data_IF_204393442690
#
_entry.id   IF_204393442690
#
_cell.length_a   1.000
_cell.length_b   1.000
_cell.length_c   1.000
_cell.angle_alpha   90.00
_cell.angle_beta   90.00
_cell.angle_gamma   90.00
#
_symmetry.space_group_name_H-M   'P 1'
#
loop_
_entity.id
_entity.type
_entity.pdbx_description
1 polymer ?
#
# COMPACT_ATOMS: atom_id res chain seq x y z
N UNK A 1 24.11 48.29 -22.40
CA UNK A 1 25.59 48.09 -22.19
C UNK A 1 25.89 46.73 -22.93
N UNK A 2 26.27 46.55 -23.95
CA UNK A 2 26.27 45.07 -24.80
C UNK A 2 27.76 45.38 -24.93
N UNK A 3 28.06 43.70 -24.14
CA UNK A 3 29.17 43.37 -23.90
C UNK A 3 29.91 42.39 -25.15
N UNK A 4 30.38 43.14 -26.05
CA UNK A 4 31.68 42.39 -27.23
C UNK A 4 32.26 41.02 -26.92
N UNK A 5 31.95 40.03 -27.31
CA UNK A 5 32.05 38.88 -27.05
C UNK A 5 33.84 38.69 -28.28
N UNK A 6 34.56 38.80 -28.16
CA UNK A 6 36.07 38.75 -28.83
C UNK A 6 36.20 37.32 -29.77
N UNK A 7 35.78 36.84 -30.60
CA UNK A 7 36.24 35.52 -31.61
C UNK A 7 37.74 35.45 -31.22
N UNK A 8 38.12 34.03 -30.96
CA UNK A 8 39.46 33.60 -31.41
C UNK A 8 39.44 34.07 -32.99
N UNK A 9 40.96 34.69 -33.25
CA UNK A 9 40.93 34.42 -34.91
C UNK A 9 41.88 33.00 -35.27
N UNK A 10 41.44 32.32 -36.36
CA UNK A 10 41.60 31.46 -36.68
C UNK A 10 42.79 31.60 -38.15
N UNK A 11 44.48 31.00 -38.20
CA UNK A 11 44.81 31.48 -39.00
C UNK A 11 44.33 30.93 -40.47
N UNK A 12 43.82 31.44 -41.66
CA UNK A 12 44.48 31.03 -42.70
C UNK A 12 45.13 29.99 -42.91
N UNK A 13 45.03 29.14 -43.28
CA UNK A 13 45.58 28.20 -43.92
C UNK A 13 46.19 28.05 -45.09
N UNK A 14 46.96 28.55 -45.90
CA UNK A 14 46.97 28.80 -47.59
C UNK A 14 47.03 27.01 -47.98
N UNK A 15 45.89 26.92 -48.77
CA UNK A 15 45.72 25.68 -49.65
C UNK A 15 47.11 25.48 -50.84
N UNK A 16 48.22 25.05 -50.25
CA UNK A 16 49.16 24.51 -51.47
C UNK A 16 48.90 23.39 -52.29
N UNK A 17 48.34 22.95 -53.60
CA UNK A 17 48.27 22.31 -54.34
C UNK A 17 49.57 21.03 -54.16
N UNK A 18 49.03 20.14 -54.74
CA UNK A 18 49.90 18.75 -55.28
C UNK A 18 51.56 18.81 -54.58
N UNK A 19 51.35 17.92 -53.53
CA UNK A 19 52.26 16.25 -54.03
C UNK A 19 51.80 14.79 -53.54
N UNK A 20 51.61 14.51 -54.59
CA UNK A 20 51.74 12.86 -54.33
C UNK A 20 52.70 12.48 -53.55
N UNK A 21 52.72 12.21 -52.65
CA UNK A 21 53.78 11.74 -51.49
C UNK A 21 52.64 11.20 -51.48
N UNK A 22 52.92 9.35 -52.06
CA UNK A 22 52.11 7.94 -51.20
C UNK A 22 52.66 8.02 -49.84
N UNK A 23 52.03 8.65 -48.69
CA UNK A 23 51.76 8.41 -47.65
C UNK A 23 51.91 7.02 -47.43
N UNK A 24 53.03 6.76 -47.43
CA UNK A 24 53.20 5.47 -46.85
C UNK A 24 51.89 4.55 -45.74
N UNK A 25 50.82 3.96 -45.86
CA UNK A 25 49.69 4.07 -45.33
C UNK A 25 50.17 3.29 -43.76
N UNK A 26 52.04 3.10 -43.65
CA UNK A 26 52.36 2.56 -42.41
C UNK A 26 52.56 3.20 -41.36
N UNK A 27 53.09 4.67 -41.81
CA UNK A 27 53.30 6.02 -41.12
C UNK A 27 52.47 6.82 -40.53
N UNK A 28 52.03 6.24 -39.02
CA UNK A 28 51.30 6.76 -38.03
C UNK A 28 51.60 8.16 -37.93
N UNK A 29 50.63 9.32 -37.71
CA UNK A 29 50.67 10.23 -37.28
C UNK A 29 51.02 10.42 -35.99
N UNK A 30 51.49 11.50 -34.87
CA UNK A 30 51.94 11.57 -33.84
C UNK A 30 50.69 12.13 -33.24
N UNK A 31 50.46 11.29 -32.26
CA UNK A 31 49.05 10.82 -31.21
C UNK A 31 49.53 11.45 -29.79
N UNK A 32 50.76 11.90 -29.55
CA UNK A 32 51.46 12.19 -28.15
C UNK A 32 50.75 13.31 -27.54
N UNK A 33 49.89 14.22 -27.91
CA UNK A 33 49.42 15.25 -27.54
C UNK A 33 47.96 14.43 -26.87
N UNK A 34 47.53 13.83 -27.74
CA UNK A 34 46.07 12.78 -27.03
C UNK A 34 46.40 11.73 -25.70
N UNK A 35 47.62 10.94 -25.91
CA UNK A 35 48.06 10.02 -25.32
C UNK A 35 48.25 10.29 -23.60
N UNK A 36 47.30 9.93 -22.68
CA UNK A 36 47.63 9.68 -21.72
C UNK A 36 49.36 9.46 -20.84
N UNK A 37 50.05 9.66 -20.23
CA UNK A 37 51.48 9.29 -19.23
C UNK A 37 50.86 8.34 -18.51
N UNK A 38 50.18 7.71 -18.16
CA UNK A 38 49.86 7.03 -17.11
C UNK A 38 49.28 5.71 -17.40
N UNK A 39 49.31 4.33 -16.61
CA UNK A 39 49.10 2.67 -16.50
C UNK A 39 47.82 3.26 -17.42
N UNK A 40 47.53 1.62 -18.20
CA UNK A 40 46.46 1.37 -18.72
C UNK A 40 45.75 1.21 -17.95
N UNK A 41 45.45 0.36 -17.28
CA UNK A 41 45.00 -0.26 -15.67
C UNK A 41 44.53 1.15 -14.98
N UNK A 42 45.02 1.82 -14.97
CA UNK A 42 45.09 3.14 -13.78
C UNK A 42 43.75 3.83 -14.82
N UNK A 43 43.89 4.44 -16.26
CA UNK A 43 42.95 5.00 -16.82
C UNK A 43 41.76 4.02 -17.00
N UNK A 44 41.81 2.96 -17.67
CA UNK A 44 40.41 2.23 -17.35
C UNK A 44 39.39 2.02 -15.96
N UNK A 45 39.85 1.99 -14.83
CA UNK A 45 39.73 1.99 -14.01
C UNK A 45 39.43 3.76 -13.20
N UNK A 46 40.12 4.60 -13.72
CA UNK A 46 39.19 6.10 -13.27
C UNK A 46 38.32 5.96 -14.60
N UNK A 47 37.93 5.65 -15.70
CA UNK A 47 36.89 5.82 -17.16
C UNK A 47 35.70 5.20 -16.50
N UNK A 48 35.62 3.32 -16.08
CA UNK A 48 34.96 2.61 -15.45
C UNK A 48 34.24 3.37 -14.13
N UNK A 49 34.94 4.29 -12.92
CA UNK A 49 34.88 4.47 -11.95
C UNK A 49 33.98 5.95 -12.35
N UNK A 50 34.05 7.15 -13.52
CA UNK A 50 33.04 7.89 -13.69
C UNK A 50 31.96 7.25 -14.57
N UNK A 51 32.01 6.26 -15.20
CA UNK A 51 30.58 5.70 -15.72
C UNK A 51 29.95 4.67 -14.44
N UNK A 52 30.61 4.79 -13.62
CA UNK A 52 29.73 3.54 -12.72
C UNK A 52 29.42 4.58 -11.50
N UNK A 53 29.64 5.77 -11.77
CA UNK A 53 28.85 6.67 -10.47
C UNK A 53 28.04 7.52 -11.27
N UNK A 54 28.24 8.04 -12.93
CA UNK A 54 27.18 8.10 -13.13
C UNK A 54 25.82 7.39 -13.64
N UNK A 55 25.97 6.29 -13.83
CA UNK A 55 25.09 5.00 -13.64
C UNK A 55 24.25 4.82 -12.66
N UNK A 56 25.10 5.14 -11.68
CA UNK A 56 24.45 4.97 -9.80
C UNK A 56 23.63 6.16 -9.36
N UNK A 57 23.95 7.69 -10.35
CA UNK A 57 23.59 8.76 -10.41
C UNK A 57 22.33 8.83 -11.07
N UNK A 58 22.22 7.77 -12.16
CA UNK A 58 20.66 8.26 -13.02
C UNK A 58 20.04 6.88 -12.43
N UNK A 59 20.40 5.60 -12.12
CA UNK A 59 19.59 5.08 -11.50
C UNK A 59 18.99 5.48 -10.14
N UNK A 60 19.48 6.06 -9.21
CA UNK A 60 19.06 6.78 -8.13
C UNK A 60 17.47 7.62 -8.77
N UNK A 61 17.98 8.55 -9.75
CA UNK A 61 16.98 9.58 -10.45
C UNK A 61 15.78 8.83 -10.98
N UNK A 62 15.88 7.60 -11.65
CA UNK A 62 14.83 6.64 -12.10
C UNK A 62 14.12 6.32 -11.24
N UNK A 63 14.51 5.85 -9.89
CA UNK A 63 13.58 5.30 -8.96
C UNK A 63 13.14 6.27 -8.17
N UNK A 64 13.48 7.28 -7.78
CA UNK A 64 12.74 8.99 -7.33
C UNK A 64 11.77 9.56 -8.63
N UNK A 65 11.53 9.01 -10.00
CA UNK A 65 10.90 9.45 -10.87
C UNK A 65 9.65 8.51 -10.44
N UNK A 66 9.96 6.90 -10.81
CA UNK A 66 9.21 6.07 -10.74
C UNK A 66 8.30 6.28 -9.37
N UNK A 67 9.18 6.26 -8.33
CA UNK A 67 8.20 6.11 -7.08
C UNK A 67 7.29 7.42 -6.70
N UNK A 68 7.45 8.45 -7.40
CA UNK A 68 6.42 9.73 -7.27
C UNK A 68 5.80 9.42 -8.23
N UNK A 69 5.74 8.66 -9.37
CA UNK A 69 4.36 7.93 -9.85
C UNK A 69 3.72 7.30 -9.26
N UNK A 70 4.16 6.07 -8.48
CA UNK A 70 3.45 4.91 -7.50
C UNK A 70 2.92 5.93 -6.48
N UNK A 71 3.43 7.24 -5.73
CA UNK A 71 2.95 7.27 -4.76
C UNK A 71 1.88 8.38 -4.90
N UNK A 72 1.99 9.02 -6.32
CA UNK A 72 0.51 9.61 -6.67
C UNK A 72 -0.95 8.82 -6.89
N UNK A 73 -0.36 7.58 -7.61
CA UNK A 73 -1.27 6.45 -7.22
C UNK A 73 -1.70 6.00 -6.54
N UNK A 74 -1.24 6.33 -4.56
CA UNK A 74 -1.41 5.55 -3.64
C UNK A 74 -2.24 6.26 -3.00
N UNK A 75 -3.41 5.87 -2.01
CA UNK A 75 -3.93 6.46 -1.11
C UNK A 75 -4.02 7.95 -1.07
N UNK A 76 -4.95 8.73 -1.09
CA UNK A 76 -4.31 10.44 -0.92
C UNK A 76 -4.28 10.56 0.70
N UNK A 77 -3.68 11.74 1.05
CA UNK A 77 -4.00 11.93 2.57
C UNK A 77 -4.71 12.23 3.26
N UNK A 78 -6.04 12.84 2.17
CA UNK A 78 -7.68 12.98 2.58
C UNK A 78 -8.43 11.22 3.18
N UNK A 79 -8.06 10.72 2.04
CA UNK A 79 -8.27 9.00 2.23
C UNK A 79 -7.63 8.40 3.82
N UNK A 80 -6.29 8.76 3.84
CA UNK A 80 -5.41 8.35 5.00
C UNK A 80 -6.18 9.03 6.22
N UNK A 81 -6.76 10.15 6.08
CA UNK A 81 -7.10 10.86 7.58
C UNK A 81 -8.75 10.47 8.13
N UNK A 82 -9.77 9.52 7.34
CA UNK A 82 -10.66 8.91 7.36
C UNK A 82 -10.67 7.54 8.00
N UNK A 83 -9.03 7.27 8.57
CA UNK A 83 -8.40 6.11 9.13
C UNK A 83 -9.23 5.75 10.58
N UNK A 84 -9.55 6.71 11.26
CA UNK A 84 -10.48 6.69 12.50
C UNK A 84 -11.57 7.30 12.41
N UNK A 85 -12.73 6.31 12.84
CA UNK A 85 -13.90 6.68 13.48
C UNK A 85 -13.93 6.89 14.82
N UNK A 86 -14.74 8.03 15.22
CA UNK A 86 -14.83 8.01 16.31
C UNK A 86 -16.61 8.08 16.78
N UNK A 87 -17.22 7.07 17.07
CA UNK A 87 -18.45 6.75 17.47
C UNK A 87 -19.06 6.71 19.23
N UNK A 88 -20.07 7.85 19.28
CA UNK A 88 -20.64 7.81 20.52
C UNK A 88 -21.48 6.76 20.83
N UNK A 89 -20.95 5.91 21.73
CA UNK A 89 -21.79 4.57 22.34
C UNK A 89 -23.24 5.10 22.94
N UNK A 90 -23.31 6.06 23.31
CA UNK A 90 -25.08 6.78 24.21
C UNK A 90 -26.09 6.85 23.40
N UNK A 91 -25.93 6.42 21.97
CA UNK A 91 -26.29 6.81 20.63
C UNK A 91 -26.73 6.13 20.15
N UNK A 92 -26.15 4.47 21.04
CA UNK A 92 -27.17 3.09 20.31
C UNK A 92 -27.60 2.19 21.20
N UNK A 93 -29.17 2.36 21.40
CA UNK A 93 -30.10 1.73 22.41
C UNK A 93 -29.35 -0.26 22.04
N UNK A 94 -29.75 -0.42 23.25
CA UNK A 94 -29.53 -1.99 23.49
C UNK A 94 -30.55 -2.75 22.55
N UNK A 95 -29.93 -3.79 21.58
CA UNK A 95 -30.31 -4.87 20.86
C UNK A 95 -30.44 -4.00 19.50
N UNK A 96 -30.15 -3.32 18.86
CA UNK A 96 -29.82 -2.40 17.76
C UNK A 96 -28.56 -2.69 16.93
N UNK A 97 -28.69 -2.86 15.91
CA UNK A 97 -27.65 -2.79 14.93
C UNK A 97 -27.68 -1.42 14.23
N UNK A 98 -26.28 -0.85 14.49
CA UNK A 98 -25.56 0.47 13.82
C UNK A 98 -24.92 -0.14 12.40
N UNK A 99 -24.76 -0.21 11.11
CA UNK A 99 -23.85 0.50 9.92
C UNK A 99 -23.36 1.51 9.51
N UNK A 100 -22.30 1.65 9.98
CA UNK A 100 -21.08 2.48 9.45
C UNK A 100 -20.19 2.51 8.17
N UNK A 101 -19.72 3.17 7.49
CA UNK A 101 -19.11 3.25 6.70
C UNK A 101 -17.50 3.97 7.39
N UNK A 102 -16.90 2.79 7.55
CA UNK A 102 -14.91 2.84 7.60
C UNK A 102 -14.01 2.56 6.89
N UNK A 103 -13.22 3.45 6.28
CA UNK A 103 -12.10 3.29 4.88
C UNK A 103 -12.95 2.25 3.93
N UNK A 104 -13.95 2.94 3.56
CA UNK A 104 -14.95 1.89 2.31
C UNK A 104 -15.95 0.70 3.11
N UNK A 105 -15.13 0.31 3.46
CA UNK A 105 -15.86 -1.18 4.22
C UNK A 105 -17.21 -0.89 5.49
N UNK A 106 -18.55 -1.73 5.07
CA UNK A 106 -18.80 -1.25 6.19
C UNK A 106 -18.52 -1.96 7.70
N UNK A 107 -18.83 -1.41 8.59
CA UNK A 107 -18.43 -2.12 10.65
C UNK A 107 -20.03 -1.82 10.88
N UNK A 108 -20.45 -3.24 11.55
CA UNK A 108 -21.74 -3.33 12.31
C UNK A 108 -20.67 -3.23 13.59
N UNK A 109 -21.90 -2.64 14.42
CA UNK A 109 -21.87 -2.08 15.71
C UNK A 109 -22.78 -2.50 16.64
N UNK A 110 -22.96 -3.57 17.14
CA UNK A 110 -23.82 -4.17 18.13
C UNK A 110 -24.13 -4.09 19.38
N UNK A 111 -24.84 -3.22 19.73
CA UNK A 111 -24.81 -3.24 20.95
C UNK A 111 -25.98 -4.16 21.53
N UNK A 112 -25.38 -5.63 22.62
CA UNK A 112 -25.50 -7.08 22.63
C UNK A 112 -26.42 -6.99 23.82
N UNK A 113 -27.89 -7.60 23.90
CA UNK A 113 -28.43 -7.70 25.10
C UNK A 113 -27.82 -9.06 26.27
N UNK A 114 -28.21 -9.08 27.54
CA UNK A 114 -27.35 -10.26 28.33
C UNK A 114 -27.67 -11.52 27.63
N UNK A 115 -29.10 -11.90 27.38
CA UNK A 115 -29.46 -13.21 26.12
C UNK A 115 -28.78 -13.16 25.07
N UNK A 116 -28.53 -12.94 24.58
CA UNK A 116 -27.22 -12.95 23.22
C UNK A 116 -26.13 -13.09 23.38
N UNK A 117 -25.95 -12.23 24.96
CA UNK A 117 -24.24 -12.72 25.10
C UNK A 117 -24.15 -13.90 25.70
N UNK A 118 -25.12 -14.75 26.54
CA UNK A 118 -25.24 -16.01 26.66
C UNK A 118 -24.89 -17.05 25.83
N UNK A 119 -26.11 -16.85 24.41
CA UNK A 119 -26.08 -17.74 23.79
C UNK A 119 -25.09 -17.51 22.95
N UNK A 120 -24.78 -16.64 22.74
CA UNK A 120 -22.83 -16.61 21.66
C UNK A 120 -21.59 -17.29 22.70
N UNK A 121 -21.68 -17.34 24.07
CA UNK A 121 -21.02 -18.36 25.05
C UNK A 121 -21.71 -19.81 24.94
N UNK A 122 -23.04 -19.85 24.96
CA UNK A 122 -22.84 -21.72 24.99
C UNK A 122 -22.94 -22.28 23.75
N UNK A 123 -22.35 -21.45 22.37
CA UNK A 123 -22.29 -21.83 21.71
C UNK A 123 -20.94 -23.25 21.41
N UNK A 124 -20.72 -23.89 21.35
CA UNK A 124 -19.85 -25.31 21.27
C UNK A 124 -18.99 -24.85 20.30
N UNK A 125 -17.46 -23.96 20.76
CA UNK A 125 -16.41 -23.47 20.19
C UNK A 125 -15.70 -24.68 18.98
N UNK A 126 -15.90 -26.16 19.00
CA UNK A 126 -15.21 -27.15 18.19
C UNK A 126 -16.24 -27.40 17.17
N UNK A 127 -17.51 -27.09 17.24
CA UNK A 127 -18.36 -27.61 16.28
C UNK A 127 -18.25 -26.61 15.34
N UNK A 128 -17.19 -24.73 15.33
CA UNK A 128 -17.52 -24.44 14.23
C UNK A 128 -16.45 -24.85 13.74
N UNK A 129 -16.97 -24.07 11.78
CA UNK A 129 -15.97 -24.20 10.98
C UNK A 129 -14.17 -23.50 10.88
N UNK A 130 -14.57 -22.36 11.86
CA UNK A 130 -13.57 -21.53 12.15
C UNK A 130 -13.35 -21.04 13.87
N UNK A 131 -12.91 -22.23 14.44
CA UNK A 131 -13.03 -22.11 16.04
C UNK A 131 -12.50 -20.92 16.58
N UNK A 132 -13.19 -19.92 17.37
CA UNK A 132 -13.61 -18.34 18.03
C UNK A 132 -14.28 -18.43 18.86
N UNK A 133 -13.89 -17.92 20.38
CA UNK A 133 -14.93 -17.86 21.63
C UNK A 133 -15.14 -16.35 21.56
N UNK A 134 -16.24 -15.97 22.23
CA UNK A 134 -16.77 -14.82 21.68
C UNK A 134 -15.41 -13.74 22.57
N UNK A 135 -15.28 -13.97 23.85
CA UNK A 135 -14.10 -13.59 24.69
C UNK A 135 -13.09 -12.45 23.78
N UNK A 136 -12.53 -13.54 22.33
CA UNK A 136 -11.58 -13.34 21.91
C UNK A 136 -12.00 -12.38 20.60
N UNK A 137 -13.25 -11.88 20.59
CA UNK A 137 -13.51 -11.42 19.42
C UNK A 137 -13.81 -9.99 20.37
N UNK A 138 -14.49 -10.11 21.41
CA UNK A 138 -15.47 -8.83 22.15
C UNK A 138 -13.95 -8.46 23.24
N UNK A 139 -14.02 -7.34 23.09
CA UNK A 139 -13.12 -6.32 24.32
C UNK A 139 -13.79 -6.19 25.65
N UNK A 140 -15.01 -6.23 25.42
CA UNK A 140 -16.68 -5.45 26.49
C UNK A 140 -17.65 -6.63 25.29
N UNK A 141 -18.57 -7.44 26.29
CA UNK A 141 -19.19 -8.38 25.67
C UNK A 141 -20.09 -8.11 25.38
N UNK A 142 -21.17 -6.52 26.16
CA UNK A 142 -21.82 -5.82 25.20
C UNK A 142 -21.79 -5.16 24.07
N UNK A 143 -20.46 -4.89 23.14
CA UNK A 143 -20.31 -4.52 22.35
C UNK A 143 -19.52 -5.31 21.53
N UNK A 144 -20.19 -5.91 20.42
CA UNK A 144 -20.03 -6.18 19.28
C UNK A 144 -19.67 -5.67 18.24
N UNK A 145 -18.23 -5.33 17.98
CA UNK A 145 -17.79 -4.57 16.66
C UNK A 145 -16.84 -5.02 15.67
N UNK A 146 -17.57 -5.09 14.30
CA UNK A 146 -16.82 -6.34 13.08
C UNK A 146 -17.39 -5.83 11.87
N UNK A 147 -16.29 -5.94 10.73
CA UNK A 147 -16.23 -5.68 9.33
C UNK A 147 -17.90 -6.74 8.85
N UNK A 148 -18.36 -5.63 8.51
CA UNK A 148 -19.82 -6.31 7.64
C UNK A 148 -19.33 -7.04 6.56
N UNK A 149 -18.73 -7.57 6.34
CA UNK A 149 -17.63 -7.71 4.57
C UNK A 149 -17.56 -9.31 5.22
N UNK A 150 -18.55 -10.34 4.28
CA UNK A 150 -18.55 -11.64 3.87
C UNK A 150 -16.92 -12.33 3.87
N UNK A 151 -16.43 -12.91 4.08
CA UNK A 151 -15.40 -13.55 3.89
C UNK A 151 -15.45 -14.98 2.46
N UNK A 152 -16.37 -15.04 2.41
CA UNK A 152 -16.89 -15.54 0.51
C UNK A 152 -16.28 -15.19 -0.14
N UNK A 153 -16.80 -13.29 -0.38
CA UNK A 153 -16.34 -12.99 -1.49
C UNK A 153 -16.59 -11.27 -1.55
N UNK A 154 -17.01 -10.78 -0.42
CA UNK A 154 -17.13 -9.89 0.48
C UNK A 154 -18.17 -8.91 0.18
N UNK A 155 -19.41 -9.62 0.00
CA UNK A 155 -21.05 -9.29 -0.31
C UNK A 155 -21.38 -8.71 1.14
N UNK A 156 -22.06 -7.82 1.38
CA UNK A 156 -22.72 -6.96 3.23
C UNK A 156 -23.92 -7.89 3.11
N UNK A 157 -23.32 -8.88 4.67
CA UNK A 157 -24.76 -9.59 5.15
C UNK A 157 -25.46 -8.91 5.72
N UNK A 158 -26.83 -9.38 5.74
CA UNK A 158 -28.06 -8.26 6.33
C UNK A 158 -27.93 -8.74 8.09
N UNK A 159 -28.01 -7.96 8.72
CA UNK A 159 -28.08 -8.16 9.90
C UNK A 159 -30.49 -8.56 10.66
N UNK A 160 -29.99 -9.23 11.73
CA UNK A 160 -31.42 -9.98 12.35
C UNK A 160 -31.76 -10.81 11.39
N UNK A 161 -31.26 -11.32 10.26
CA UNK A 161 -31.92 -12.17 9.20
C UNK A 161 -30.43 -13.91 9.39
N UNK A 162 -31.21 -14.74 8.97
CA UNK A 162 -31.05 -15.89 8.83
C UNK A 162 -30.93 -17.11 10.20
N UNK A 163 -30.96 -18.30 9.70
CA UNK A 163 -31.40 -19.65 10.51
C UNK A 163 -30.48 -19.37 11.92
N UNK A 164 -30.07 -18.51 12.66
CA UNK A 164 -29.20 -18.01 13.65
C UNK A 164 -29.11 -16.75 14.25
N UNK A 165 -29.92 -15.94 14.75
CA UNK A 165 -30.13 -14.55 15.22
C UNK A 165 -29.14 -13.75 14.53
N UNK A 166 -28.51 -13.50 13.74
CA UNK A 166 -27.11 -13.12 13.58
C UNK A 166 -27.35 -12.18 12.17
N UNK A 167 -26.40 -12.77 11.44
CA UNK A 167 -26.58 -11.66 10.11
C UNK A 167 -26.50 -13.19 9.29
N UNK A 168 -27.23 -12.63 7.81
CA UNK A 168 -27.50 -13.64 6.74
C UNK A 168 -26.84 -12.83 4.89
N UNK A 169 -25.94 -13.35 4.68
CA UNK A 169 -25.13 -13.26 3.47
C UNK A 169 -26.20 -13.80 2.45
N UNK A 170 -26.75 -12.94 1.37
CA UNK A 170 -27.60 -13.21 0.29
C UNK A 170 -27.41 -13.56 -0.79
N UNK A 171 -25.42 -13.28 -0.99
CA UNK A 171 -24.89 -13.69 -2.50
C UNK A 171 -25.11 -15.25 -2.75
N UNK A 172 -24.92 -15.74 -1.86
CA UNK A 172 -23.67 -17.49 -1.49
C UNK A 172 -24.87 -18.21 -0.43
N UNK A 173 -25.88 -17.90 0.43
CA UNK A 173 -26.60 -18.02 1.87
C UNK A 173 -25.66 -18.61 3.06
N UNK A 174 -24.46 -17.27 2.97
CA UNK A 174 -23.62 -17.56 4.06
C UNK A 174 -24.48 -16.88 5.81
N UNK A 175 -24.76 -17.66 6.56
CA UNK A 175 -25.51 -17.62 7.43
C UNK A 175 -24.15 -17.38 8.77
N UNK A 176 -23.97 -16.39 9.55
CA UNK A 176 -23.16 -15.72 10.56
C UNK A 176 -23.96 -15.91 11.64
N UNK A 177 -23.79 -16.56 13.22
CA UNK A 177 -24.40 -16.10 14.34
C UNK A 177 -24.21 -14.26 14.81
N UNK A 178 -24.39 -14.61 16.41
CA UNK A 178 -24.67 -13.25 16.92
C UNK A 178 -23.34 -12.86 17.47
N UNK A 179 -22.13 -13.75 17.27
CA UNK A 179 -21.38 -12.74 17.65
C UNK A 179 -20.38 -12.97 15.82
N UNK A 180 -20.98 -13.19 14.91
CA UNK A 180 -20.44 -12.33 13.67
C UNK A 180 -19.61 -13.95 13.36
N UNK A 181 -19.92 -15.31 13.59
CA UNK A 181 -19.01 -16.76 12.94
C UNK A 181 -20.07 -17.22 12.19
N UNK A 182 -19.16 -18.18 11.36
CA UNK A 182 -19.77 -18.60 10.36
C UNK A 182 -20.45 -20.10 10.79
N UNK A 183 -21.55 -20.32 10.64
CA UNK A 183 -22.31 -21.51 10.77
C UNK A 183 -23.04 -22.83 9.81
N UNK A 184 -22.80 -21.46 8.60
CA UNK A 184 -23.60 -22.38 7.03
C UNK A 184 -23.27 -21.47 6.18
N UNK A 185 -23.33 -21.78 4.96
CA UNK A 185 -22.71 -21.40 3.62
C UNK A 185 -21.25 -21.35 3.29
N UNK A 186 -20.72 -21.38 2.15
CA UNK A 186 -19.15 -21.20 1.30
C UNK A 186 -18.28 -20.54 2.30
N UNK A 187 -18.81 -19.64 3.13
CA UNK A 187 -17.61 -18.64 3.74
C UNK A 187 -16.81 -19.38 4.56
N UNK A 188 -15.82 -19.52 4.30
CA UNK A 188 -14.32 -20.27 5.18
C UNK A 188 -14.03 -19.72 6.69
N UNK A 189 -14.65 -18.60 6.93
CA UNK A 189 -13.95 -18.00 8.20
C UNK A 189 -15.11 -16.90 8.55
N UNK A 190 -15.00 -16.59 9.98
CA UNK A 190 -15.80 -15.40 10.31
C UNK A 190 -15.87 -14.06 10.03
N UNK A 191 -16.21 -13.93 10.14
CA UNK A 191 -16.23 -11.84 10.38
C UNK A 191 -15.62 -11.35 10.88
N UNK A 192 -14.23 -10.45 10.04
CA UNK A 192 -13.43 -9.81 10.43
C UNK A 192 -13.86 -9.08 12.01
N UNK A 193 -12.97 -8.98 12.85
CA UNK A 193 -12.98 -7.44 13.93
C UNK A 193 -11.69 -6.68 13.50
N UNK A 194 -12.28 -5.65 13.41
CA UNK A 194 -10.94 -4.19 13.28
C UNK A 194 -10.45 -4.32 14.59
N UNK A 195 -9.61 -3.85 14.38
CA UNK A 195 -8.83 -2.43 15.28
C UNK A 195 -10.03 -1.99 15.80
N UNK A 196 -10.26 -1.60 17.01
CA UNK A 196 -10.65 -0.04 18.15
C UNK A 196 -10.36 -0.79 19.48
N UNK A 197 -10.53 0.60 20.17
CA UNK A 197 -10.61 0.96 21.35
C UNK A 197 -12.00 1.52 21.97
N UNK A 198 -12.01 1.72 23.45
CA UNK A 198 -13.01 2.85 24.39
C UNK A 198 -11.70 3.40 25.13
N UNK A 199 -12.73 4.55 24.80
CA UNK A 199 -11.82 5.74 25.69
C UNK A 199 -12.48 6.00 26.58
N UNK A 200 -11.89 7.13 27.45
CA UNK A 200 -12.91 7.32 28.73
C UNK A 200 -13.92 8.26 28.58
N UNK A 201 -14.45 8.70 27.51
CA UNK A 201 -15.28 9.41 27.58
C UNK A 201 -16.61 8.32 26.79
N UNK A 202 -16.80 7.25 26.89
CA UNK A 202 -17.75 6.32 25.96
C UNK A 202 -17.54 6.43 24.70
N UNK A 203 -16.45 6.56 24.15
CA UNK A 203 -16.47 6.42 22.79
C UNK A 203 -15.73 5.52 22.37
N UNK A 204 -16.08 4.77 20.97
CA UNK A 204 -15.44 3.52 20.68
C UNK A 204 -14.60 4.71 19.36
N UNK A 205 -13.57 4.56 19.40
CA UNK A 205 -12.57 4.71 18.31
C UNK A 205 -12.15 3.55 17.31
N UNK A 206 -12.48 3.13 16.44
CA UNK A 206 -12.10 2.62 15.19
C UNK A 206 -10.92 2.64 14.23
N UNK A 207 -9.67 2.15 14.13
CA UNK A 207 -8.34 2.01 13.27
C UNK A 207 -7.07 2.68 14.08
#
# INVERSE_FOLDING_TARGET
MLGLLLLPHLPMGTFSTNNTALLNTTDIPDFSAYKRNSGDHTNRSFTYFMVGTTGVLSAAAAKSTVQDFLSNMAPSADVLALAKVEIDLNAIPEGKNLVIKWRGKPVFIRHRTADEIEEANAVDVSSLRDPQSDADRTKRPEWLVMLGICTHLGCVPIGEAGDFGGWYCPCHGSHYDISGRIRQGPAPLNLEVPEYNFTEDDKLVIG
#
